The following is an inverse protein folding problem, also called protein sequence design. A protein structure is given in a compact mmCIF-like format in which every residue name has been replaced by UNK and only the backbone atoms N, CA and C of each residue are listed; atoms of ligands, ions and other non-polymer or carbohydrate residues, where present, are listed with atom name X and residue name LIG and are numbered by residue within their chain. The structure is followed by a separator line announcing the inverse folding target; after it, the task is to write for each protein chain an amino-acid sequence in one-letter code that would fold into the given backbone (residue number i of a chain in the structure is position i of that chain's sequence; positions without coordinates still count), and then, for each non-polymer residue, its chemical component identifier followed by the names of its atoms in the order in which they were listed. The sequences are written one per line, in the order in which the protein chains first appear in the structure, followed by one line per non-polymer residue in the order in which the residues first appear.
data_IF_141393393110
#
_entry.id   IF_141393393110
#
_cell.length_a   1.000
_cell.length_b   1.000
_cell.length_c   1.000
_cell.angle_alpha   90.00
_cell.angle_beta   90.00
_cell.angle_gamma   90.00
#
_symmetry.space_group_name_H-M   'P 1'
#
loop_
_entity.id
_entity.type
_entity.pdbx_description
1 polymer ?
#
# COMPACT_ATOMS: atom_id res chain seq x y z
N UNK A 1 19.44 10.64 -27.23
CA UNK A 1 19.94 12.17 -25.70
C UNK A 1 20.67 11.17 -24.81
N UNK A 2 21.58 11.58 -23.95
CA UNK A 2 22.70 10.60 -23.50
C UNK A 2 22.21 10.70 -21.97
N UNK A 3 21.52 9.27 -21.47
CA UNK A 3 21.55 9.13 -19.97
C UNK A 3 22.24 9.63 -19.13
N UNK A 4 21.84 10.07 -17.85
CA UNK A 4 22.98 9.86 -17.39
C UNK A 4 22.55 8.86 -15.69
N UNK A 5 23.15 8.16 -15.76
CA UNK A 5 22.93 6.27 -15.22
C UNK A 5 23.20 6.93 -13.50
N UNK A 6 23.44 7.99 -12.60
CA UNK A 6 23.88 8.61 -11.83
C UNK A 6 22.70 9.45 -11.48
N UNK A 7 21.63 9.80 -12.18
CA UNK A 7 20.53 10.46 -11.90
C UNK A 7 19.39 9.06 -11.99
N UNK A 8 19.60 8.53 -13.15
CA UNK A 8 18.76 6.92 -12.76
C UNK A 8 18.69 6.03 -11.30
N UNK A 9 19.94 6.31 -11.37
CA UNK A 9 20.68 5.01 -9.69
C UNK A 9 19.93 6.38 -8.61
N UNK A 10 19.70 7.48 -8.59
CA UNK A 10 19.46 8.53 -7.72
C UNK A 10 17.86 8.22 -7.72
N UNK A 11 17.22 8.47 -8.87
CA UNK A 11 16.12 8.26 -9.13
C UNK A 11 15.26 7.12 -8.30
N UNK A 12 15.71 5.74 -8.64
CA UNK A 12 15.45 4.43 -7.88
C UNK A 12 15.64 4.20 -6.52
N UNK A 13 16.60 4.83 -5.74
CA UNK A 13 16.89 5.20 -4.57
C UNK A 13 16.09 6.10 -3.86
N UNK A 14 15.52 7.59 -4.66
CA UNK A 14 14.50 8.41 -3.89
C UNK A 14 13.36 7.62 -3.96
N UNK A 15 12.58 6.98 -4.62
CA UNK A 15 11.78 5.54 -4.62
C UNK A 15 11.71 5.39 -3.96
N UNK A 16 12.46 4.42 -3.63
CA UNK A 16 12.46 3.29 -2.82
C UNK A 16 12.65 3.86 -1.23
N UNK A 17 13.52 4.89 -1.16
CA UNK A 17 13.39 5.75 -0.07
C UNK A 17 11.67 6.09 0.60
N UNK A 18 11.06 6.74 -0.23
CA UNK A 18 10.08 7.19 -0.59
C UNK A 18 8.99 6.56 -0.18
N UNK A 19 9.09 5.37 -1.00
CA UNK A 19 8.35 4.15 -0.61
C UNK A 19 8.36 3.63 0.84
N UNK A 20 9.37 3.57 1.75
CA UNK A 20 9.63 2.79 2.95
C UNK A 20 9.46 3.90 3.49
N UNK A 21 9.12 5.07 3.70
CA UNK A 21 8.85 5.73 4.62
C UNK A 21 7.11 5.82 4.18
N UNK A 22 6.46 5.42 3.84
CA UNK A 22 4.78 6.00 3.19
C UNK A 22 4.51 4.57 3.45
N UNK A 23 5.18 3.16 3.54
CA UNK A 23 4.17 1.80 2.85
C UNK A 23 3.90 1.54 4.44
N UNK A 24 2.63 1.14 4.00
CA UNK A 24 2.15 0.50 5.29
C UNK A 24 2.61 -1.28 5.84
N UNK A 25 3.27 -1.68 4.71
CA UNK A 25 4.04 -2.84 5.28
C UNK A 25 5.35 -2.64 5.67
N UNK A 26 6.04 -1.87 5.92
CA UNK A 26 7.05 -0.80 6.66
C UNK A 26 7.04 -0.59 7.84
N UNK A 27 5.66 -0.03 7.99
CA UNK A 27 4.94 0.64 9.50
C UNK A 27 4.64 -0.30 9.73
N UNK A 28 3.62 -1.23 9.80
CA UNK A 28 2.57 -2.03 10.45
C UNK A 28 3.20 -3.59 10.46
N UNK A 29 3.14 -4.38 9.49
CA UNK A 29 3.09 -5.31 9.08
C UNK A 29 4.71 -6.13 9.44
N UNK A 30 4.34 -7.51 10.26
CA UNK A 30 5.66 -8.10 9.67
C UNK A 30 6.12 -8.63 8.46
N UNK A 31 7.18 -8.09 7.85
CA UNK A 31 7.27 -8.54 6.41
C UNK A 31 8.37 -10.03 6.85
N UNK A 32 7.93 -10.89 6.24
CA UNK A 32 9.27 -12.36 5.82
C UNK A 32 10.00 -11.79 4.65
N UNK A 33 11.17 -11.75 5.03
CA UNK A 33 12.18 -12.03 3.56
C UNK A 33 12.06 -13.04 2.95
N UNK A 34 12.15 -12.88 1.76
CA UNK A 34 11.62 -13.89 0.75
C UNK A 34 13.22 -15.19 0.76
N UNK A 35 12.86 -16.24 0.62
CA UNK A 35 14.00 -17.00 0.67
C UNK A 35 13.39 -18.42 -0.40
N UNK A 36 14.10 -18.56 -1.24
CA UNK A 36 14.44 -19.17 -2.26
C UNK A 36 13.90 -20.55 -2.07
N UNK A 37 14.37 -21.70 -0.70
CA UNK A 37 14.78 -22.88 -0.20
C UNK A 37 13.20 -23.16 0.45
N UNK A 38 12.38 -22.04 1.05
CA UNK A 38 11.44 -21.61 2.03
C UNK A 38 10.33 -21.62 0.94
N UNK A 39 10.32 -20.82 0.28
CA UNK A 39 9.10 -19.85 -0.37
C UNK A 39 9.08 -20.04 -1.65
N UNK A 40 9.73 -20.80 -2.39
CA UNK A 40 9.85 -21.22 -4.05
C UNK A 40 8.19 -21.78 -4.47
N UNK A 41 7.34 -22.08 -3.58
CA UNK A 41 6.17 -22.79 -3.87
C UNK A 41 5.09 -21.85 -3.74
N UNK A 42 5.35 -20.65 -2.70
CA UNK A 42 4.51 -19.49 -2.44
C UNK A 42 3.93 -18.75 -3.66
N UNK A 43 2.94 -18.26 -3.93
CA UNK A 43 1.89 -17.45 -4.88
C UNK A 43 2.42 -16.05 -4.85
N UNK A 44 2.62 -15.24 -5.86
CA UNK A 44 2.91 -13.98 -5.31
C UNK A 44 2.30 -13.36 -6.13
N UNK A 45 1.40 -11.70 -6.00
CA UNK A 45 1.40 -11.12 -6.40
C UNK A 45 2.02 -9.60 -6.15
N UNK A 46 1.35 -8.81 -7.94
CA UNK A 46 2.43 -7.89 -8.16
C UNK A 46 1.89 -6.76 -7.76
N UNK A 47 2.19 -5.39 -6.73
CA UNK A 47 1.67 -4.22 -6.80
C UNK A 47 2.52 -2.85 -7.03
N UNK A 48 2.19 -2.58 -8.76
CA UNK A 48 2.81 -1.84 -9.57
C UNK A 48 2.18 -1.27 -10.92
N UNK A 49 2.87 -0.22 -11.60
CA UNK A 49 2.42 0.00 -12.70
C UNK A 49 3.65 -0.43 -13.96
N UNK A 50 2.67 0.21 -15.17
CA UNK A 50 3.46 0.40 -16.48
C UNK A 50 3.48 1.55 -16.87
N UNK A 51 4.50 2.32 -16.86
CA UNK A 51 4.06 3.87 -17.38
C UNK A 51 5.61 3.87 -18.83
N UNK A 52 5.24 5.07 -19.45
CA UNK A 52 6.49 5.58 -20.55
C UNK A 52 7.01 6.51 -19.81
N UNK A 53 8.11 6.66 -19.35
CA UNK A 53 9.21 7.44 -18.81
C UNK A 53 10.02 8.31 -19.38
N UNK A 54 9.90 9.41 -20.07
CA UNK A 54 10.95 10.39 -21.02
C UNK A 54 12.20 10.46 -20.31
N UNK A 55 13.36 9.77 -21.39
CA UNK A 55 14.68 9.73 -20.98
C UNK A 55 15.42 11.00 -20.84
N UNK A 56 14.86 12.16 -21.23
CA UNK A 56 15.17 13.60 -20.58
C UNK A 56 15.07 14.18 -19.48
N UNK A 57 14.05 13.20 -18.66
CA UNK A 57 13.92 13.39 -16.72
C UNK A 57 15.81 12.84 -16.69
N UNK A 58 16.55 12.21 -16.73
CA UNK A 58 17.84 11.53 -16.51
C UNK A 58 18.85 12.66 -17.99
N UNK A 59 19.01 13.17 -18.40
CA UNK A 59 19.52 13.75 -18.96
C UNK A 59 20.69 14.74 -18.35
N UNK A 60 21.86 14.60 -18.67
CA UNK A 60 23.31 15.75 -18.73
C UNK A 60 22.66 17.09 -18.37
N UNK A 61 22.83 17.79 -17.61
CA UNK A 61 22.23 19.52 -17.76
C UNK A 61 21.35 19.91 -17.68
N UNK A 62 19.76 18.72 -17.59
CA UNK A 62 18.58 19.04 -17.26
C UNK A 62 18.58 19.32 -15.84
N UNK A 63 17.43 20.13 -15.52
CA UNK A 63 17.08 20.94 -14.50
C UNK A 63 16.29 20.22 -13.51
N UNK A 64 15.49 19.39 -14.26
CA UNK A 64 14.36 18.47 -13.91
C UNK A 64 14.32 17.28 -12.02
N UNK A 65 14.01 18.19 -11.27
CA UNK A 65 13.82 17.42 -9.96
C UNK A 65 13.32 15.94 -9.80
N UNK A 66 14.05 14.72 -10.43
CA UNK A 66 13.07 13.91 -10.50
C UNK A 66 12.46 13.35 -9.06
N UNK A 67 13.22 13.77 -8.05
CA UNK A 67 12.36 13.45 -6.58
C UNK A 67 11.28 13.22 -6.26
N UNK A 68 10.31 14.69 -7.27
CA UNK A 68 8.86 14.80 -6.65
C UNK A 68 8.28 13.49 -7.65
N UNK A 69 8.68 12.97 -8.54
CA UNK A 69 8.06 12.25 -9.68
C UNK A 69 8.69 11.08 -9.06
N UNK A 70 9.69 10.27 -8.27
CA UNK A 70 10.08 9.62 -7.50
C UNK A 70 8.97 9.16 -6.43
N UNK A 71 8.83 10.49 -5.83
CA UNK A 71 7.43 10.15 -4.36
C UNK A 71 5.96 10.24 -4.93
N UNK A 72 5.72 10.75 -6.38
CA UNK A 72 4.56 10.04 -7.01
C UNK A 72 4.81 8.77 -7.34
N UNK A 73 5.74 8.35 -7.73
CA UNK A 73 5.94 6.77 -8.00
C UNK A 73 5.54 6.10 -7.05
N UNK A 74 6.01 6.01 -5.74
CA UNK A 74 6.10 5.35 -4.14
C UNK A 74 4.63 5.43 -3.84
N UNK A 75 4.21 6.52 -3.73
CA UNK A 75 2.66 6.88 -3.34
C UNK A 75 1.65 5.88 -4.22
N UNK A 76 1.57 5.81 -5.22
CA UNK A 76 1.47 4.99 -6.29
C UNK A 76 1.07 3.67 -5.68
N UNK A 77 2.20 2.77 -5.82
CA UNK A 77 2.28 1.76 -4.97
C UNK A 77 2.16 1.41 -3.41
N UNK A 78 1.89 2.45 -2.49
CA UNK A 78 1.53 2.66 -1.55
C UNK A 78 0.12 2.52 -1.25
N UNK A 79 -0.89 3.81 -2.02
CA UNK A 79 -2.06 3.60 -2.51
C UNK A 79 -2.75 1.87 -2.75
N UNK A 80 -1.54 1.75 -3.88
CA UNK A 80 -2.02 -0.01 -3.96
C UNK A 80 -1.74 -0.92 -3.38
N UNK A 81 -0.99 -1.32 -2.15
CA UNK A 81 -0.92 -1.58 -1.47
C UNK A 81 -2.03 -1.87 -0.47
N UNK A 82 -2.40 -0.22 0.20
CA UNK A 82 -3.60 -0.52 0.94
C UNK A 82 -4.96 -1.39 0.58
N UNK A 83 -5.43 -1.40 -1.24
CA UNK A 83 -6.02 -1.82 -1.35
C UNK A 83 -6.31 -3.18 -2.00
N UNK A 84 -4.34 -3.33 -1.91
CA UNK A 84 -4.51 -5.09 -1.68
C UNK A 84 -4.76 -5.89 -0.28
N UNK A 85 -4.04 -4.87 0.77
CA UNK A 85 -4.27 -5.42 2.24
C UNK A 85 -6.13 -5.60 2.19
N UNK A 86 -6.88 -4.27 2.33
CA UNK A 86 -7.89 -4.13 2.28
C UNK A 86 -9.02 -5.41 1.46
N UNK A 87 -8.81 -5.34 0.01
CA UNK A 87 -9.15 -7.08 -0.14
C UNK A 87 -8.83 -7.76 0.00
N UNK A 88 -7.63 -8.08 0.58
CA UNK A 88 -7.28 -9.69 1.19
C UNK A 88 -8.69 -10.12 2.65
N UNK A 89 -9.06 -8.93 3.17
CA UNK A 89 -9.47 -9.03 4.04
C UNK A 89 -10.89 -9.18 4.14
N UNK A 90 -11.73 -8.05 2.73
CA UNK A 90 -13.12 -8.58 2.64
C UNK A 90 -13.08 -9.90 1.56
N UNK A 91 -12.15 -10.21 0.69
CA UNK A 91 -12.44 -11.18 0.32
C UNK A 91 -12.84 -13.35 1.16
N UNK A 92 -11.94 -12.71 2.29
CA UNK A 92 -12.07 -13.73 3.63
C UNK A 92 -13.03 -13.64 4.61
N UNK A 93 -14.26 -12.54 4.39
CA UNK A 93 -14.96 -12.58 5.36
C UNK A 93 -15.94 -14.01 5.45
N UNK A 94 -15.86 -14.03 6.62
CA UNK A 94 -17.20 -15.56 6.74
C UNK A 94 -16.33 -17.02 6.53
N UNK A 95 -15.16 -16.99 6.32
CA UNK A 95 -14.12 -17.95 6.48
C UNK A 95 -12.81 -18.07 7.33
N UNK A 96 -12.33 -17.03 7.70
CA UNK A 96 -11.18 -16.66 8.28
C UNK A 96 -11.14 -15.03 9.09
N UNK A 97 -12.09 -14.23 8.72
CA UNK A 97 -12.22 -12.67 8.88
C UNK A 97 -13.73 -12.65 9.44
N UNK A 98 -13.78 -11.98 10.39
CA UNK A 98 -15.19 -12.05 11.22
C UNK A 98 -15.92 -10.67 10.45
N UNK A 99 -16.80 -10.53 10.48
CA UNK A 99 -17.43 -9.08 10.12
C UNK A 99 -19.12 -8.67 10.52
N UNK A 100 -18.97 -7.30 10.28
CA UNK A 100 -20.86 -6.84 10.28
C UNK A 100 -21.13 -5.70 9.51
N UNK A 101 -22.81 -5.62 8.97
CA UNK A 101 -23.15 -4.87 8.41
C UNK A 101 -23.15 -3.69 8.97
N UNK A 102 -23.21 -2.52 7.94
CA UNK A 102 -23.54 -1.03 8.36
C UNK A 102 -24.41 -0.63 7.90
N UNK A 103 -25.17 -0.37 9.07
CA UNK A 103 -27.01 -0.32 9.34
C UNK A 103 -27.34 0.93 8.15
N UNK A 104 -26.99 2.36 8.50
CA UNK A 104 -27.20 3.37 8.58
C UNK A 104 -25.97 4.49 7.60
N UNK A 105 -25.47 4.54 9.16
CA UNK A 105 -24.04 5.66 8.86
C UNK A 105 -22.75 4.95 9.96
N UNK A 106 -21.47 5.49 9.59
CA UNK A 106 -20.05 5.00 10.22
C UNK A 106 -20.24 5.90 11.79
N UNK A 107 -20.32 4.71 12.87
CA UNK A 107 -20.30 5.64 14.34
C UNK A 107 -19.24 4.96 14.82
N UNK A 108 -18.68 5.75 15.95
CA UNK A 108 -17.62 5.40 17.20
C UNK A 108 -17.66 4.40 17.50
N UNK A 109 -19.38 3.74 18.06
CA UNK A 109 -19.45 2.68 18.67
C UNK A 109 -19.41 1.19 17.64
N UNK A 110 -19.48 1.25 16.58
CA UNK A 110 -19.26 0.09 15.35
C UNK A 110 -17.76 0.24 15.22
N UNK A 111 -17.15 0.96 15.37
CA UNK A 111 -15.34 0.98 15.50
C UNK A 111 -15.09 0.10 16.43
N UNK A 112 -15.31 0.75 17.93
CA UNK A 112 -15.42 0.14 19.01
C UNK A 112 -15.95 -1.18 19.18
N UNK A 113 -16.84 -1.70 18.68
CA UNK A 113 -17.58 -3.14 18.65
C UNK A 113 -16.28 -3.91 17.77
N UNK A 114 -15.79 -3.57 16.55
CA UNK A 114 -15.24 -3.92 15.84
C UNK A 114 -13.91 -4.11 16.62
N UNK A 115 -13.48 -2.92 17.39
CA UNK A 115 -12.16 -3.21 18.18
C UNK A 115 -11.99 -4.12 18.82
N UNK A 116 -12.99 -4.55 19.67
CA UNK A 116 -13.23 -5.29 20.77
C UNK A 116 -13.57 -6.61 19.88
N UNK A 117 -13.50 -7.12 18.90
CA UNK A 117 -13.48 -8.26 18.34
C UNK A 117 -12.05 -8.59 17.92
N UNK A 118 -11.13 -7.24 17.70
CA UNK A 118 -9.68 -7.74 17.24
C UNK A 118 -8.37 -7.49 18.58
N UNK A 119 -7.76 -8.12 19.07
CA UNK A 119 -6.76 -8.50 19.71
C UNK A 119 -6.28 -6.63 20.63
N UNK A 120 -5.62 -6.72 19.19
CA UNK A 120 -4.54 -5.21 19.33
C UNK A 120 -4.68 -4.34 18.06
N UNK A 121 -5.58 -4.14 17.55
CA UNK A 121 -5.56 -3.16 16.27
C UNK A 121 -4.87 -2.20 15.73
N UNK A 122 -3.96 -2.08 14.72
CA UNK A 122 -2.88 -1.15 14.96
C UNK A 122 -3.57 -0.07 14.03
N UNK A 123 -4.36 -0.25 12.90
CA UNK A 123 -5.02 0.67 12.16
C UNK A 123 -6.24 0.44 11.30
N UNK A 124 -6.89 1.14 10.79
CA UNK A 124 -7.94 0.99 10.54
C UNK A 124 -7.71 1.50 8.96
N UNK A 125 -8.43 1.12 7.88
CA UNK A 125 -8.18 0.90 6.32
C UNK A 125 -9.65 1.98 5.64
N UNK A 126 -9.95 3.13 5.76
CA UNK A 126 -11.77 3.64 5.59
C UNK A 126 -11.29 4.51 4.54
N UNK A 127 -12.28 3.97 3.36
CA UNK A 127 -12.55 4.58 1.88
C UNK A 127 -12.68 6.03 1.99
N UNK A 128 -12.14 6.88 0.90
CA UNK A 128 -12.78 8.34 1.01
C UNK A 128 -13.37 8.55 0.37
N UNK A 129 -15.13 8.23 1.13
CA UNK A 129 -16.46 8.47 1.26
C UNK A 129 -16.63 10.44 1.85
N UNK A 130 -17.22 10.80 1.00
CA UNK A 130 -17.43 12.32 1.73
C UNK A 130 -18.43 11.93 3.13
N UNK A 131 -19.42 10.99 3.37
CA UNK A 131 -20.12 10.52 4.64
C UNK A 131 -19.10 10.13 5.73
N UNK A 132 -18.16 9.52 5.40
CA UNK A 132 -17.16 8.47 5.95
C UNK A 132 -15.56 9.59 6.29
N UNK A 133 -15.58 10.32 5.60
CA UNK A 133 -14.47 11.35 5.80
C UNK A 133 -14.87 12.62 7.00
N UNK A 134 -16.55 13.20 6.38
CA UNK A 134 -16.97 13.64 7.41
C UNK A 134 -17.43 13.18 8.50
N UNK A 135 -17.74 11.96 9.05
CA UNK A 135 -17.66 11.29 10.28
C UNK A 135 -16.54 11.19 10.82
N UNK A 136 -15.01 10.95 10.61
CA UNK A 136 -14.14 10.64 10.78
C UNK A 136 -13.68 12.16 11.53
N UNK A 137 -14.03 13.50 10.46
CA UNK A 137 -13.87 14.35 10.72
C UNK A 137 -14.23 15.09 11.68
N UNK A 138 -15.65 14.95 12.17
CA UNK A 138 -16.27 15.07 13.42
C UNK A 138 -15.44 14.57 14.87
N UNK A 139 -15.14 12.99 14.47
CA UNK A 139 -15.19 12.70 15.79
C UNK A 139 -13.53 13.19 16.04
N UNK A 140 -12.68 13.79 15.22
CA UNK A 140 -11.58 14.48 15.56
C UNK A 140 -11.40 15.75 15.77
N UNK A 141 -12.73 16.29 15.55
CA UNK A 141 -12.73 17.60 16.63
C UNK A 141 -13.17 17.59 17.85
N UNK A 142 -13.65 16.28 18.50
CA UNK A 142 -14.67 16.51 19.37
C UNK A 142 -14.03 15.63 20.48
N UNK A 143 -12.73 15.27 20.18
CA UNK A 143 -11.36 14.81 20.90
C UNK A 143 -10.13 15.91 21.26
N UNK A 144 -9.66 15.96 23.18
CA UNK A 144 -8.90 17.19 22.99
C UNK A 144 -7.75 16.93 22.84
N UNK A 145 -7.15 15.37 22.41
CA UNK A 145 -5.97 14.82 22.69
C UNK A 145 -5.90 14.04 21.19
N UNK A 146 -5.45 14.77 20.16
CA UNK A 146 -4.94 14.32 18.81
C UNK A 146 -3.56 15.29 17.97
N UNK A 147 -2.43 14.40 19.00
CA UNK A 147 -1.14 15.16 18.49
C UNK A 147 -1.04 14.13 16.99
N UNK A 148 -0.62 15.06 15.98
CA UNK A 148 0.06 14.18 15.17
C UNK A 148 -1.14 14.17 13.81
N UNK A 149 -2.44 14.98 13.45
CA UNK A 149 -3.25 15.40 12.51
C UNK A 149 -3.64 14.24 11.74
N UNK A 150 -5.44 14.26 12.01
CA UNK A 150 -6.45 13.36 11.43
C UNK A 150 -6.08 11.82 10.89
N UNK A 151 -4.92 11.17 11.64
CA UNK A 151 -4.42 10.01 11.50
C UNK A 151 -4.79 9.02 12.55
N UNK A 152 -4.83 9.39 14.01
CA UNK A 152 -5.14 8.21 14.65
C UNK A 152 -6.11 8.20 15.96
N UNK A 153 -6.84 7.38 16.21
CA UNK A 153 -8.01 7.57 17.21
C UNK A 153 -7.61 6.91 18.22
N UNK A 154 -8.08 7.57 19.43
CA UNK A 154 -7.68 6.84 20.87
C UNK A 154 -9.09 5.84 20.97
N UNK A 155 -8.71 4.73 21.40
CA UNK A 155 -10.12 3.59 21.58
C UNK A 155 -9.57 2.88 23.23
N UNK A 156 -9.95 3.55 23.70
CA UNK A 156 -9.74 3.02 25.12
C UNK A 156 -8.47 3.77 25.68
N UNK A 157 -7.46 2.64 25.77
CA UNK A 157 -6.39 2.97 26.21
C UNK A 157 -4.85 2.64 24.87
N UNK A 158 -5.94 2.27 23.69
CA UNK A 158 -4.66 2.24 22.57
C UNK A 158 -4.46 3.08 21.73
N UNK A 159 -4.23 3.67 21.04
CA UNK A 159 -3.62 4.30 19.70
C UNK A 159 -4.29 3.50 18.45
N UNK A 160 -4.94 3.74 17.40
CA UNK A 160 -5.22 3.31 16.15
C UNK A 160 -5.11 3.89 14.63
N UNK A 161 -4.33 3.86 13.88
CA UNK A 161 -3.94 4.62 12.61
C UNK A 161 -5.15 4.22 12.01
N UNK A 162 -5.78 6.07 11.62
CA UNK A 162 -6.55 5.54 10.06
C UNK A 162 -5.57 6.12 8.95
N UNK A 163 -5.63 4.85 7.97
CA UNK A 163 -5.21 4.95 6.84
C UNK A 163 -6.17 5.17 5.96
N UNK A 164 -6.52 6.20 5.11
CA UNK A 164 -7.73 6.43 4.14
C UNK A 164 -7.26 5.46 2.68
N UNK A 165 -8.35 4.88 2.18
CA UNK A 165 -8.18 4.24 1.04
C UNK A 165 -8.42 4.93 -0.04
N UNK A 166 -8.27 4.82 -1.28
CA UNK A 166 -8.66 5.65 -2.38
C UNK A 166 -10.05 4.57 -2.81
N UNK A 167 -11.30 5.52 -3.05
CA UNK A 167 -12.32 4.63 -3.45
C UNK A 167 -12.22 4.76 -5.35
N UNK A 168 -11.33 4.76 -5.68
CA UNK A 168 -10.75 4.40 -6.98
C UNK A 168 -10.80 2.99 -7.54
N UNK A 169 -9.75 2.48 -5.93
CA UNK A 169 -9.72 0.71 -6.15
C UNK A 169 -10.79 0.49 -5.67
N UNK A 170 -12.21 0.58 -5.65
CA UNK A 170 -13.75 -0.27 -5.81
C UNK A 170 -13.82 -0.99 -4.22
N UNK A 171 -13.08 0.09 -3.36
CA UNK A 171 -13.01 -1.06 -1.73
C UNK A 171 -14.10 0.30 -1.13
N UNK A 172 -15.49 -0.59 -0.84
CA UNK A 172 -16.45 0.13 0.05
C UNK A 172 -16.43 -0.12 1.52
N UNK A 173 -15.58 -1.22 1.69
CA UNK A 173 -16.04 -1.63 3.23
C UNK A 173 -14.51 -1.37 4.17
N UNK A 174 -14.88 -0.97 5.37
CA UNK A 174 -14.11 -0.50 6.46
C UNK A 174 -13.52 -1.81 6.77
N UNK A 175 -11.99 -1.63 6.96
CA UNK A 175 -11.29 -2.84 7.60
C UNK A 175 -10.64 -2.51 8.88
N UNK A 176 -10.46 -3.11 9.73
CA UNK A 176 -9.87 -2.72 11.09
C UNK A 176 -8.63 -4.17 11.01
N UNK A 177 -7.53 -3.53 11.52
CA UNK A 177 -6.29 -4.96 11.08
C UNK A 177 -5.10 -4.99 12.44
N UNK A 178 -5.13 -5.83 12.78
CA UNK A 178 -4.23 -6.67 13.28
C UNK A 178 -3.25 -6.83 13.11
N UNK A 179 -1.54 -5.98 12.73
CA UNK A 179 -0.64 -6.26 12.05
C UNK A 179 0.44 -7.75 12.48
N UNK A 180 -0.05 -8.10 13.71
CA UNK A 180 0.71 -9.30 14.45
C UNK A 180 0.40 -10.23 14.28
N UNK A 181 -1.07 -10.64 13.49
CA UNK A 181 -1.38 -11.65 12.91
C UNK A 181 -1.31 -11.77 11.53
N UNK A 182 -0.70 -10.94 10.47
CA UNK A 182 -0.92 -10.75 9.30
C UNK A 182 0.65 -10.43 8.97
N UNK A 183 0.80 -12.08 8.45
CA UNK A 183 2.15 -12.01 7.98
C UNK A 183 2.42 -11.99 6.47
N UNK A 184 3.76 -11.53 5.94
CA UNK A 184 3.65 -11.04 4.60
C UNK A 184 4.58 -11.34 3.95
N UNK A 185 5.47 -12.24 2.90
CA UNK A 185 6.26 -12.63 2.42
C UNK A 185 6.88 -11.59 1.08
N UNK A 186 7.83 -10.99 1.26
CA UNK A 186 7.97 -9.83 0.19
C UNK A 186 9.68 -10.38 -0.62
N UNK A 187 9.83 -10.39 -1.59
CA UNK A 187 10.66 -10.17 -2.66
C UNK A 187 10.98 -8.99 -2.50
N UNK A 188 12.51 -9.03 -2.87
CA UNK A 188 13.52 -8.00 -3.27
C UNK A 188 13.99 -8.34 -4.45
N UNK A 189 14.17 -6.43 -5.16
CA UNK A 189 14.57 -6.80 -6.59
C UNK A 189 15.89 -7.64 -7.05
N UNK A 190 15.81 -8.54 -7.45
CA UNK A 190 16.86 -9.64 -8.00
C UNK A 190 16.14 -10.58 -7.49
N UNK A 191 15.17 -11.49 -7.17
CA UNK A 191 14.37 -12.17 -6.46
C UNK A 191 13.58 -12.52 -6.97
N UNK A 192 12.98 -11.53 -8.10
CA UNK A 192 11.99 -11.88 -8.98
C UNK A 192 12.63 -11.65 -10.60
N UNK A 193 11.84 -12.11 -11.44
CA UNK A 193 12.28 -12.22 -13.18
C UNK A 193 11.66 -10.56 -13.93
N UNK A 194 12.28 -10.60 -14.36
CA UNK A 194 11.70 -9.30 -15.12
C UNK A 194 10.27 -9.28 -15.84
N UNK A 195 9.26 -8.26 -16.06
CA UNK A 195 8.15 -8.49 -16.68
C UNK A 195 8.47 -8.78 -18.68
N UNK A 196 7.83 -10.05 -18.84
CA UNK A 196 8.07 -10.91 -20.49
C UNK A 196 7.51 -9.91 -21.43
N UNK A 197 7.21 -8.87 -20.80
CA UNK A 197 6.37 -7.92 -22.03
C UNK A 197 7.29 -6.57 -22.33
N UNK A 198 8.30 -6.52 -20.84
CA UNK A 198 9.27 -5.01 -21.35
C UNK A 198 10.72 -5.80 -22.12
N UNK A 199 11.28 -5.18 -23.08
CA UNK A 199 12.54 -5.51 -23.42
C UNK A 199 13.78 -4.93 -22.47
N UNK A 200 13.97 -5.72 -21.22
CA UNK A 200 14.65 -5.20 -20.30
C UNK A 200 15.97 -5.13 -20.62
N UNK A 201 16.20 -3.43 -19.74
CA UNK A 201 17.81 -3.08 -20.23
C UNK A 201 18.50 -3.75 -18.84
N UNK A 202 19.49 -4.45 -19.26
CA UNK A 202 20.02 -5.12 -18.34
C UNK A 202 20.96 -5.15 -17.05
N UNK A 203 21.95 -3.91 -17.71
CA UNK A 203 22.61 -3.16 -16.85
C UNK A 203 22.31 -2.19 -15.74
N UNK A 204 20.57 -1.68 -16.17
CA UNK A 204 20.21 -1.02 -15.03
C UNK A 204 19.10 -1.79 -13.50
N UNK A 205 19.09 -3.67 -13.82
CA UNK A 205 18.61 -3.95 -13.15
C UNK A 205 19.31 -3.79 -11.78
N UNK A 206 20.60 -3.62 -11.48
CA UNK A 206 21.77 -3.35 -10.43
C UNK A 206 21.09 -2.49 -9.89
N UNK A 207 20.11 -1.70 -9.87
CA UNK A 207 19.49 -0.10 -9.23
C UNK A 207 18.77 -0.35 -8.51
N UNK A 208 17.97 -1.19 -8.65
CA UNK A 208 16.98 -2.55 -7.79
C UNK A 208 17.20 -3.28 -7.05
N UNK A 209 18.87 -3.79 -6.97
CA UNK A 209 18.87 -4.97 -6.24
C UNK A 209 19.07 -5.08 -5.20
N UNK A 210 18.51 -6.10 -3.82
CA UNK A 210 18.14 -5.55 -2.98
C UNK A 210 17.16 -4.65 -2.34
N UNK A 211 16.29 -4.17 -3.07
CA UNK A 211 15.47 -3.38 -2.97
C UNK A 211 14.40 -3.62 -2.66
N UNK A 212 12.93 -3.14 -1.92
CA UNK A 212 11.69 -3.51 -1.64
C UNK A 212 10.77 -2.81 -3.26
N UNK A 213 11.11 -1.95 -3.68
CA UNK A 213 10.78 -1.24 -5.00
C UNK A 213 11.56 -2.35 -6.15
N UNK A 214 10.99 -2.59 -6.81
CA UNK A 214 11.59 -3.45 -8.01
C UNK A 214 11.51 -2.49 -9.07
N UNK A 215 12.34 -1.70 -9.85
CA UNK A 215 12.25 -0.80 -10.91
C UNK A 215 12.92 -1.44 -12.36
N UNK A 216 12.29 -1.83 -13.43
CA UNK A 216 12.58 -2.45 -14.43
C UNK A 216 12.37 -1.09 -15.55
N UNK A 217 13.74 -0.79 -16.24
CA UNK A 217 13.67 -0.07 -17.30
C UNK A 217 13.80 -0.63 -18.62
N UNK A 218 12.87 -0.39 -19.42
CA UNK A 218 12.88 -1.43 -20.70
C UNK A 218 13.08 -0.55 -21.83
N UNK A 219 13.98 -0.64 -23.21
CA UNK A 219 14.04 0.13 -24.78
C UNK A 219 12.96 0.72 -25.10
N UNK A 220 12.68 1.62 -24.86
CA UNK A 220 12.20 2.65 -26.29
C UNK A 220 13.31 3.55 -26.33
N UNK A 221 12.60 4.64 -27.67
CA UNK A 221 13.48 4.66 -28.59
C UNK A 221 13.40 6.88 -27.76
N UNK A 222 12.46 7.59 -27.26
CA UNK A 222 12.67 8.65 -26.67
C UNK A 222 12.22 8.63 -24.58
N UNK A 223 11.75 7.69 -24.50
CA UNK A 223 11.01 6.62 -23.61
C UNK A 223 11.72 5.90 -22.74
N UNK A 224 12.05 5.55 -21.42
CA UNK A 224 11.97 3.90 -21.07
C UNK A 224 10.29 3.50 -20.89
N UNK A 225 10.20 2.55 -21.32
CA UNK A 225 9.14 1.27 -21.03
C UNK A 225 8.86 1.01 -19.53
N UNK A 226 8.43 1.98 -18.17
CA UNK A 226 9.42 1.69 -17.05
C UNK A 226 7.91 1.07 -16.21
N UNK A 227 8.38 -0.06 -15.49
CA UNK A 227 7.54 -0.60 -14.66
C UNK A 227 8.33 -0.75 -13.37
N UNK A 228 7.36 -0.37 -12.33
CA UNK A 228 8.07 0.26 -10.70
C UNK A 228 6.93 -0.70 -10.13
N UNK A 229 7.03 -1.62 -9.28
CA UNK A 229 6.21 -2.63 -8.68
C UNK A 229 7.53 -3.34 -6.95
N UNK A 230 5.93 -3.78 -6.18
CA UNK A 230 6.41 -4.64 -5.21
C UNK A 230 5.90 -5.67 -5.81
N UNK A 231 6.46 -6.93 -5.08
CA UNK A 231 5.97 -8.62 -4.91
C UNK A 231 5.74 -8.99 -3.68
N UNK A 232 4.66 -9.55 -3.51
CA UNK A 232 3.95 -10.14 -2.01
C UNK A 232 3.33 -11.08 -2.04
N UNK A 233 3.37 -11.78 -1.39
CA UNK A 233 2.65 -12.96 -0.84
C UNK A 233 1.41 -12.83 -0.94
N UNK A 234 -0.03 -13.40 -0.78
CA UNK A 234 -1.07 -12.91 0.15
C UNK A 234 -0.90 -13.24 1.06
N UNK A 235 -1.47 -11.96 2.07
CA UNK A 235 -1.39 -12.30 3.53
C UNK A 235 -2.08 -13.36 3.88
N UNK A 236 -0.75 -14.11 5.00
CA UNK A 236 -1.36 -14.99 6.03
C UNK A 236 -2.31 -14.35 7.21
N UNK A 237 -3.86 -14.70 7.05
CA UNK A 237 -5.27 -14.39 7.47
C UNK A 237 -5.65 -15.22 8.48
N UNK A 238 -6.12 -15.01 9.66
CA UNK A 238 -6.69 -15.19 10.82
C UNK A 238 -7.88 -14.66 11.65
N UNK A 239 -8.54 -15.94 12.43
CA UNK A 239 -9.60 -14.87 13.06
C UNK A 239 -8.98 -13.72 13.89
N UNK A 240 -7.67 -13.43 14.23
CA UNK A 240 -7.59 -12.63 15.01
C UNK A 240 -6.77 -11.32 14.28
N UNK A 241 -6.69 -11.28 13.00
CA UNK A 241 -5.98 -10.47 11.82
C UNK A 241 -6.69 -9.21 12.17
N UNK A 242 -8.09 -9.02 11.99
CA UNK A 242 -8.56 -8.06 11.31
C UNK A 242 -10.63 -8.53 11.56
N UNK A 243 -11.01 -7.64 11.25
CA UNK A 243 -12.34 -7.50 11.67
C UNK A 243 -13.08 -6.43 10.20
N UNK A 244 -14.31 -6.88 9.42
CA UNK A 244 -14.66 -5.73 8.38
C UNK A 244 -16.05 -5.33 8.99
N UNK A 245 -16.01 -4.05 8.32
CA UNK A 245 -17.51 -3.22 8.77
C UNK A 245 -18.03 -3.57 7.05
N UNK A 246 -18.63 -4.30 6.76
CA UNK A 246 -19.35 -4.36 5.68
C UNK A 246 -20.42 -3.35 5.32
N UNK A 247 -19.96 -2.65 4.05
CA UNK A 247 -20.98 -1.69 3.60
C UNK A 247 -21.90 -2.20 2.44
N UNK A 248 -23.30 -1.92 2.98
CA UNK A 248 -24.37 -2.71 1.90
C UNK A 248 -24.55 -1.95 0.19
N UNK A 249 -24.44 -2.94 -0.51
CA UNK A 249 -24.50 -2.38 -1.98
C UNK A 249 -25.32 -1.03 -2.22
N UNK A 250 -26.50 -1.42 -1.40
CA UNK A 250 -27.57 -0.08 -1.78
C UNK A 250 -27.27 0.38 -1.15
N UNK A 251 -26.77 1.30 -0.17
CA UNK A 251 -26.23 2.55 0.37
C UNK A 251 -25.33 3.12 -0.55
N UNK A 252 -26.00 4.84 -0.85
CA UNK A 252 -25.44 5.50 -1.45
C UNK A 252 -24.56 6.18 -0.58
N UNK A 253 -23.15 5.95 -0.96
CA UNK A 253 -21.97 7.39 -1.09
C UNK A 253 -21.55 7.69 -1.63
N UNK A 254 -21.28 9.03 -1.51
CA UNK A 254 -20.89 9.98 -2.23
C UNK A 254 -19.12 10.24 -2.54
N UNK A 255 -18.55 10.04 -3.68
CA UNK A 255 -17.45 10.80 -4.00
C UNK A 255 -16.69 12.31 -3.15
#
# INVERSE_FOLDING_TARGET
MPVDEQQLRRFVSDLNSDYEQDSILSNHHELIPFDEDRHATESFIQIGRRTNLPKRFFAQGDNYSTFQIASQFAKSIVTGEKGFIARSFIDEVGEEVESAELKEKLTFDLILEAYRQVPDPDYILIPIYEEFHNTVSEWARNQESWMSGFRTIEVGTSEVEILWVSTDLDIRDIVVVDTDYTRIIRKEGGQSSPPPEVDTIEDYEEFSRGKPVICTFGRDSEEFDFVYRTVLSEPELTEYSGFVIEVPDDMELSE
#
